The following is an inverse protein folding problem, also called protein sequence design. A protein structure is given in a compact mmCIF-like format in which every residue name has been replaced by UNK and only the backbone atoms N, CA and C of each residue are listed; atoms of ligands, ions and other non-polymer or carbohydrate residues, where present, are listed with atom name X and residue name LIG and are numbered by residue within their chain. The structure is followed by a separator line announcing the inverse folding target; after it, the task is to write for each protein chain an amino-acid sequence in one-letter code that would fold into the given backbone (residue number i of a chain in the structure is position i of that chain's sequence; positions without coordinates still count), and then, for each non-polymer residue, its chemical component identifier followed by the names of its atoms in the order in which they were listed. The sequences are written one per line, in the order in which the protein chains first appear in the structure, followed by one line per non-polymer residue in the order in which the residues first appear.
data_IF_282451977195
#
_entry.id   IF_282451977195
#
_cell.length_a   1.000
_cell.length_b   1.000
_cell.length_c   1.000
_cell.angle_alpha   90.00
_cell.angle_beta   90.00
_cell.angle_gamma   90.00
#
_symmetry.space_group_name_H-M   'P 1'
#
loop_
_entity.id
_entity.type
_entity.pdbx_description
1 polymer ?
#
# COMPACT_ATOMS: atom_id res chain seq x y z
N UNK A 1 -13.11 -3.47 -6.59
CA UNK A 1 -14.03 -4.93 -6.43
C UNK A 1 -15.12 -5.23 -5.55
N UNK A 2 -16.02 -4.01 -5.01
CA UNK A 2 -17.09 -4.00 -4.61
C UNK A 2 -17.94 -3.36 -5.88
N UNK A 3 -17.23 -2.77 -6.58
CA UNK A 3 -18.14 -1.69 -7.86
C UNK A 3 -17.93 -2.70 -8.83
N UNK A 4 -16.50 -3.39 -9.46
CA UNK A 4 -17.14 -4.34 -10.44
C UNK A 4 -17.84 -5.58 -10.20
N UNK A 5 -18.56 -5.39 -9.56
CA UNK A 5 -19.35 -6.36 -9.36
C UNK A 5 -20.59 -6.22 -10.14
N UNK A 6 -20.64 -5.02 -10.48
CA UNK A 6 -21.87 -4.21 -11.69
C UNK A 6 -21.47 -4.47 -13.16
N UNK A 7 -20.42 -4.72 -13.79
CA UNK A 7 -20.00 -5.07 -14.86
C UNK A 7 -20.06 -6.38 -15.84
N UNK A 8 -20.42 -7.55 -15.08
CA UNK A 8 -20.82 -8.59 -16.12
C UNK A 8 -21.72 -9.92 -14.60
N UNK A 9 -23.10 -10.36 -15.90
CA UNK A 9 -24.32 -10.41 -15.62
C UNK A 9 -24.27 -11.71 -14.94
N UNK A 10 -23.11 -12.25 -14.36
CA UNK A 10 -22.45 -13.85 -13.52
C UNK A 10 -21.79 -13.76 -12.10
N UNK A 11 -21.90 -12.59 -11.40
CA UNK A 11 -20.77 -12.53 -10.88
C UNK A 11 -21.84 -12.53 -9.80
N UNK A 12 -21.58 -13.18 -8.28
CA UNK A 12 -22.22 -13.18 -7.15
C UNK A 12 -21.58 -11.90 -6.57
N UNK A 13 -22.68 -11.14 -6.35
CA UNK A 13 -22.24 -9.57 -5.19
C UNK A 13 -21.61 -10.77 -3.93
N UNK A 14 -20.42 -10.51 -3.30
CA UNK A 14 -20.32 -10.77 -2.18
C UNK A 14 -21.46 -10.68 -0.97
N UNK A 15 -21.86 -11.62 -0.56
CA UNK A 15 -22.57 -11.30 0.70
C UNK A 15 -21.87 -10.95 2.80
N UNK A 16 -20.90 -11.21 2.36
CA UNK A 16 -19.46 -11.43 3.41
C UNK A 16 -18.70 -10.68 3.21
N UNK A 17 -17.31 -9.42 4.07
CA UNK A 17 -16.41 -9.17 3.84
C UNK A 17 -15.89 -8.86 5.02
N UNK A 18 -14.43 -9.08 4.67
CA UNK A 18 -13.40 -8.63 6.16
C UNK A 18 -12.42 -7.95 5.64
N UNK A 19 -12.04 -6.91 6.30
CA UNK A 19 -10.34 -6.57 5.96
C UNK A 19 -8.86 -7.21 7.40
N UNK A 20 -8.64 -7.94 6.91
CA UNK A 20 -7.60 -8.57 7.63
C UNK A 20 -6.03 -7.58 7.65
N UNK A 21 -5.99 -7.66 9.15
CA UNK A 21 -4.51 -6.86 8.96
C UNK A 21 -3.44 -8.18 9.77
N UNK A 22 -2.17 -7.67 9.34
CA UNK A 22 -1.11 -8.06 10.60
C UNK A 22 -1.15 -7.24 12.23
N UNK A 23 -1.29 -7.62 13.48
CA UNK A 23 -1.31 -6.95 14.42
C UNK A 23 0.07 -6.43 15.24
N UNK A 24 0.77 -7.25 14.53
CA UNK A 24 2.44 -6.88 14.82
C UNK A 24 3.22 -7.87 14.23
N UNK A 25 4.33 -7.41 14.63
CA UNK A 25 6.17 -7.73 13.71
C UNK A 25 6.26 -9.36 14.33
N UNK A 26 6.18 -9.79 15.57
CA UNK A 26 6.53 -11.00 16.05
C UNK A 26 5.09 -11.37 15.90
N UNK A 27 5.31 -12.68 16.19
CA UNK A 27 3.86 -13.79 16.16
C UNK A 27 4.79 -14.94 16.47
N UNK A 28 3.90 -16.36 16.44
CA UNK A 28 4.09 -17.32 17.49
C UNK A 28 5.55 -18.23 16.54
N UNK A 29 5.54 -17.83 15.50
CA UNK A 29 6.24 -18.33 14.49
C UNK A 29 7.51 -18.22 14.88
N UNK A 30 7.96 -16.81 15.44
CA UNK A 30 9.04 -16.27 16.24
C UNK A 30 9.62 -17.69 17.17
N UNK A 31 8.18 -17.62 18.18
CA UNK A 31 9.12 -18.75 19.38
C UNK A 31 9.11 -20.16 18.46
N UNK A 32 9.02 -20.80 17.48
CA UNK A 32 9.45 -21.88 16.22
C UNK A 32 10.96 -21.45 16.01
N UNK A 33 11.42 -20.15 15.50
CA UNK A 33 12.72 -19.81 14.87
C UNK A 33 12.64 -18.31 15.14
N UNK A 34 13.38 -18.39 16.13
CA UNK A 34 13.93 -16.86 16.41
C UNK A 34 14.14 -15.33 15.48
N UNK A 35 14.91 -15.91 14.13
CA UNK A 35 14.72 -15.18 12.87
C UNK A 35 13.74 -15.02 11.78
N UNK A 36 12.99 -15.53 12.00
CA UNK A 36 11.73 -15.57 11.35
C UNK A 36 11.85 -13.95 11.23
N UNK A 37 11.46 -13.37 9.56
CA UNK A 37 11.05 -12.38 9.29
C UNK A 37 12.34 -11.47 9.58
N UNK A 38 13.43 -11.53 10.44
CA UNK A 38 14.58 -10.91 11.29
C UNK A 38 15.18 -10.34 10.06
N UNK A 39 15.23 -10.22 8.98
CA UNK A 39 15.65 -9.71 7.76
C UNK A 39 14.91 -8.53 6.99
N UNK A 40 13.56 -8.48 7.70
CA UNK A 40 13.04 -7.46 7.25
C UNK A 40 13.55 -5.63 7.84
N UNK A 41 13.37 -4.73 7.14
CA UNK A 41 13.17 -3.26 7.74
C UNK A 41 12.39 -2.98 8.23
N UNK A 42 12.55 -2.26 9.26
CA UNK A 42 11.21 -1.53 9.94
C UNK A 42 10.45 -0.37 8.97
N UNK A 43 9.30 -0.44 9.27
CA UNK A 43 8.62 0.78 8.36
C UNK A 43 9.14 2.18 8.63
N UNK A 44 9.40 2.77 7.29
CA UNK A 44 9.75 4.36 7.35
C UNK A 44 8.98 4.71 8.62
N UNK A 45 9.88 5.99 8.93
CA UNK A 45 8.76 6.85 10.16
C UNK A 45 7.43 7.25 9.26
N UNK A 46 7.03 7.79 8.10
CA UNK A 46 6.38 8.63 7.76
C UNK A 46 5.08 7.59 7.27
N UNK A 47 5.35 6.44 7.33
CA UNK A 47 4.81 5.09 7.21
C UNK A 47 3.49 4.70 8.63
N UNK A 48 4.31 4.82 9.40
CA UNK A 48 3.84 4.12 10.80
C UNK A 48 2.96 5.22 11.50
N UNK A 49 2.71 6.54 11.24
CA UNK A 49 1.35 6.99 11.78
C UNK A 49 0.38 6.60 10.39
N UNK A 50 0.76 6.38 9.76
CA UNK A 50 -0.97 6.05 8.42
C UNK A 50 -1.53 4.91 8.89
N UNK A 51 -0.43 3.69 9.49
CA UNK A 51 -1.26 2.66 9.79
C UNK A 51 -2.65 2.38 10.77
N UNK A 52 -2.59 3.53 11.49
CA UNK A 52 -3.91 3.60 12.43
C UNK A 52 -5.00 4.47 11.49
N UNK A 53 -4.79 5.32 10.32
CA UNK A 53 -5.61 6.00 9.07
C UNK A 53 -5.96 5.33 8.40
N UNK A 54 -5.26 3.62 7.90
CA UNK A 54 -5.64 2.50 6.93
C UNK A 54 -6.76 1.72 7.83
N UNK A 55 -6.16 1.45 9.12
CA UNK A 55 -7.45 1.05 9.85
C UNK A 55 -8.70 1.73 9.96
N UNK A 56 -8.58 2.95 10.45
CA UNK A 56 -9.99 3.98 10.16
C UNK A 56 -10.49 4.25 9.08
N UNK A 57 -9.90 3.66 8.10
CA UNK A 57 -10.40 3.81 6.56
C UNK A 57 -11.27 2.61 6.72
N UNK A 58 -10.97 2.03 6.63
CA UNK A 58 -11.79 0.21 6.91
C UNK A 58 -12.98 0.56 7.80
N UNK A 59 -13.02 1.19 8.33
CA UNK A 59 -14.18 1.13 9.77
C UNK A 59 -14.92 2.13 8.92
N UNK A 60 -14.37 3.39 8.27
CA UNK A 60 -15.10 4.21 7.88
C UNK A 60 -15.91 3.61 6.68
N UNK A 61 -15.53 3.00 5.90
CA UNK A 61 -16.64 2.16 5.07
C UNK A 61 -17.57 1.03 5.71
N UNK A 62 -17.86 1.04 6.83
CA UNK A 62 -18.22 0.49 7.85
C UNK A 62 -18.28 -1.37 7.23
N UNK A 63 -16.77 -1.62 7.16
CA UNK A 63 -16.49 -3.08 7.12
C UNK A 63 -15.71 -3.51 8.37
N UNK A 64 -15.83 -4.44 8.67
CA UNK A 64 -14.56 -5.33 9.49
C UNK A 64 -13.66 -5.43 9.25
N UNK A 65 -12.87 -4.91 10.60
CA UNK A 65 -11.28 -5.19 10.13
C UNK A 65 -10.93 -5.35 11.75
N UNK A 66 -10.31 -6.85 10.73
CA UNK A 66 -9.52 -7.77 11.96
C UNK A 66 -8.45 -8.10 11.76
N UNK A 67 -7.62 -8.50 13.20
CA UNK A 67 -6.31 -8.55 13.93
C UNK A 67 -6.69 -8.83 14.85
N UNK A 68 -5.07 -9.97 15.03
CA UNK A 68 -4.96 -10.88 16.56
C UNK A 68 -3.75 -11.11 16.66
N UNK A 69 -3.52 -10.51 18.40
CA UNK A 69 -1.61 -10.46 18.54
C UNK A 69 -1.62 -11.89 18.25
N UNK A 70 -0.07 -12.20 17.93
CA UNK A 70 0.63 -13.80 17.82
C UNK A 70 0.47 -14.22 16.57
N UNK A 71 -0.75 -13.91 15.83
CA UNK A 71 -0.96 -14.00 14.30
C UNK A 71 -0.76 -13.72 13.29
N UNK A 72 -0.36 -13.72 12.19
CA UNK A 72 -0.10 -13.40 11.11
C UNK A 72 -1.51 -13.24 10.07
N UNK A 73 -2.33 -12.14 9.31
CA UNK A 73 -3.15 -11.48 8.46
C UNK A 73 -3.25 -13.26 8.32
N UNK A 74 -2.66 -13.54 7.23
CA UNK A 74 -2.56 -15.09 6.63
C UNK A 74 -3.23 -16.48 7.21
N UNK A 75 -2.65 -16.73 8.95
CA UNK A 75 -3.37 -17.46 9.90
C UNK A 75 -5.12 -17.23 9.86
N UNK A 76 -4.94 -15.85 9.64
CA UNK A 76 -6.54 -15.70 10.05
C UNK A 76 -7.34 -15.29 8.74
N UNK A 77 -6.74 -15.08 7.38
CA UNK A 77 -7.93 -15.93 6.30
C UNK A 77 -7.86 -17.12 6.00
N UNK A 78 -6.84 -17.79 6.38
CA UNK A 78 -6.76 -19.54 6.23
C UNK A 78 -7.98 -19.59 7.52
N UNK A 79 -7.90 -19.48 8.54
CA UNK A 79 -9.24 -19.88 9.69
C UNK A 79 -10.39 -18.95 8.95
N UNK A 80 -10.52 -18.14 8.29
CA UNK A 80 -12.22 -17.52 8.12
C UNK A 80 -12.43 -18.64 6.58
N UNK A 81 -11.43 -19.24 6.19
CA UNK A 81 -11.87 -19.50 5.39
C UNK A 81 -11.92 -20.93 5.02
N UNK A 82 -11.60 -21.73 6.49
CA UNK A 82 -12.11 -22.80 6.74
C UNK A 82 -13.40 -22.98 7.19
N UNK A 83 -13.89 -21.78 8.19
CA UNK A 83 -15.17 -21.81 8.38
C UNK A 83 -16.06 -21.34 7.66
N UNK A 84 -15.87 -20.53 6.63
CA UNK A 84 -16.97 -20.53 5.56
C UNK A 84 -16.97 -21.71 4.70
N UNK A 85 -16.06 -22.48 4.12
CA UNK A 85 -15.97 -23.64 3.84
C UNK A 85 -17.03 -24.92 4.08
N UNK A 86 -16.77 -24.79 5.63
CA UNK A 86 -17.86 -25.40 6.73
C UNK A 86 -19.35 -25.33 6.66
N UNK A 87 -19.64 -23.97 6.03
CA UNK A 87 -20.80 -23.62 6.16
C UNK A 87 -21.50 -24.58 4.56
N UNK A 88 -20.08 -24.41 3.84
CA UNK A 88 -20.79 -24.58 2.27
C UNK A 88 -20.75 -23.63 1.60
N UNK A 89 -20.15 -22.23 2.02
CA UNK A 89 -19.73 -21.19 1.02
C UNK A 89 -18.35 -21.00 0.45
N UNK A 90 -18.38 -19.91 -0.18
CA UNK A 90 -17.45 -19.72 -1.32
C UNK A 90 -16.10 -18.91 -1.05
N UNK A 91 -15.26 -18.41 -1.12
CA UNK A 91 -14.02 -17.43 -0.75
C UNK A 91 -13.35 -17.23 -1.85
N UNK A 92 -13.31 -15.66 -1.70
CA UNK A 92 -12.16 -14.82 -2.64
C UNK A 92 -11.97 -14.36 -2.07
N UNK A 93 -9.91 -14.44 -1.44
CA UNK A 93 -8.63 -13.83 -1.14
C UNK A 93 -8.69 -12.63 -2.24
N UNK A 94 -8.65 -11.76 -1.69
CA UNK A 94 -7.81 -10.60 -2.42
C UNK A 94 -6.44 -10.10 -1.90
N UNK A 95 -5.53 -11.23 -2.47
CA UNK A 95 -4.50 -10.50 -2.09
C UNK A 95 -3.00 -10.76 -3.35
N UNK A 96 -1.38 -10.43 -3.56
CA UNK A 96 -0.79 -10.59 -4.17
C UNK A 96 0.41 -11.48 -3.48
N UNK A 97 -0.39 -12.26 -2.43
CA UNK A 97 0.81 -12.64 -1.42
C UNK A 97 1.40 -14.41 -2.26
N UNK A 98 2.18 -14.92 -2.58
CA UNK A 98 2.34 -16.05 -2.86
C UNK A 98 2.05 -16.84 -2.04
N UNK A 99 2.23 -17.00 -0.25
CA UNK A 99 2.04 -18.08 0.50
C UNK A 99 0.43 -18.24 0.34
N UNK A 100 -0.56 -17.44 0.35
CA UNK A 100 -1.99 -17.67 -0.05
C UNK A 100 -2.18 -18.56 -1.35
N UNK A 101 -1.65 -18.90 -1.72
CA UNK A 101 -1.61 -19.75 -2.96
C UNK A 101 -2.00 -21.48 -2.43
N UNK A 102 -1.51 -21.71 -0.88
CA UNK A 102 -1.42 -23.11 -0.44
C UNK A 102 -3.35 -23.03 0.20
N UNK A 103 -3.70 -22.01 0.00
CA UNK A 103 -5.26 -22.18 0.53
C UNK A 103 -6.32 -22.72 -0.67
N UNK A 104 -5.26 -22.09 -2.46
CA UNK A 104 -6.53 -22.32 -3.90
C UNK A 104 -7.12 -23.95 -3.62
N UNK A 105 -8.55 -24.02 -3.58
CA UNK A 105 -9.21 -25.25 -4.29
C UNK A 105 -10.56 -24.47 -4.72
N UNK A 106 -10.95 -25.65 -5.11
CA UNK A 106 -12.80 -25.86 -5.85
C UNK A 106 -12.96 -24.15 -5.30
N UNK A 107 -13.71 -23.90 -4.25
CA UNK A 107 -14.40 -22.67 -3.32
C UNK A 107 -13.63 -22.06 -2.92
N UNK A 108 -12.70 -21.91 -2.76
CA UNK A 108 -11.41 -20.48 -2.23
C UNK A 108 -10.09 -20.36 -3.68
N UNK A 109 -10.93 -19.21 -4.13
CA UNK A 109 -10.12 -18.34 -5.28
C UNK A 109 -9.28 -17.27 -4.75
N UNK A 110 -8.36 -16.80 -5.55
CA UNK A 110 -7.26 -15.49 -5.40
C UNK A 110 -7.41 -14.82 -6.41
N UNK A 111 -7.58 -13.75 -6.17
CA UNK A 111 -7.65 -12.69 -6.93
C UNK A 111 -6.80 -11.48 -6.62
N UNK A 112 -5.58 -11.32 -7.70
CA UNK A 112 -3.94 -10.44 -7.35
C UNK A 112 -4.51 -9.54 -7.82
N UNK A 113 -4.63 -8.26 -7.08
CA UNK A 113 -5.21 -7.01 -7.52
C UNK A 113 -3.82 -6.24 -8.28
N UNK A 114 -2.58 -6.64 -7.90
CA UNK A 114 -1.59 -5.73 -8.72
C UNK A 114 -1.02 -6.76 -9.94
N UNK A 115 -1.59 -7.48 -10.07
CA UNK A 115 -1.76 -8.00 -11.57
C UNK A 115 -3.60 -7.63 -12.85
N UNK A 116 -4.21 -7.44 -11.49
CA UNK A 116 -5.82 -7.64 -12.16
C UNK A 116 -6.28 -8.46 -12.36
N UNK A 117 -6.15 -9.88 -11.81
CA UNK A 117 -6.44 -11.08 -12.49
C UNK A 117 -6.56 -11.85 -11.02
N UNK A 118 -7.21 -13.21 -11.55
CA UNK A 118 -7.16 -14.51 -10.58
C UNK A 118 -6.37 -15.19 -10.68
N UNK A 119 -5.57 -15.88 -9.69
CA UNK A 119 -4.63 -16.57 -9.79
C UNK A 119 -5.69 -18.33 -10.23
N UNK A 120 -4.76 -18.88 -11.13
CA UNK A 120 -5.27 -20.17 -11.50
C UNK A 120 -4.17 -21.37 -10.98
N UNK A 121 -4.47 -22.72 -11.72
CA UNK A 121 -4.05 -23.76 -11.26
C UNK A 121 -2.24 -23.49 -12.15
N UNK A 122 -2.37 -22.77 -13.39
CA UNK A 122 -1.11 -22.77 -13.98
C UNK A 122 -0.30 -21.20 -13.46
N UNK A 123 -0.14 -20.73 -12.95
CA UNK A 123 0.38 -19.49 -12.36
C UNK A 123 0.91 -20.26 -10.88
N UNK A 124 0.05 -21.39 -10.22
CA UNK A 124 0.57 -22.33 -9.01
C UNK A 124 1.67 -23.00 -9.17
N UNK A 125 1.38 -23.32 -10.50
CA UNK A 125 2.62 -24.29 -11.06
C UNK A 125 3.66 -23.54 -11.39
N UNK A 126 3.58 -22.55 -12.22
CA UNK A 126 4.51 -21.62 -12.80
C UNK A 126 5.12 -21.41 -11.57
N UNK A 127 4.74 -21.14 -10.51
CA UNK A 127 5.25 -20.03 -9.36
C UNK A 127 6.21 -21.79 -8.68
N UNK A 128 5.38 -22.57 -8.32
CA UNK A 128 5.99 -23.15 -7.20
C UNK A 128 6.41 -24.94 -8.09
N UNK A 129 6.05 -25.35 -9.44
CA UNK A 129 6.52 -26.28 -10.04
C UNK A 129 5.26 -27.63 -9.81
N UNK A 130 4.16 -27.09 -8.53
CA UNK A 130 3.58 -28.32 -8.96
C UNK A 130 1.91 -27.72 -7.93
N UNK A 131 1.32 -28.47 -7.92
CA UNK A 131 -0.48 -27.93 -7.46
C UNK A 131 -0.01 -27.27 -6.45
N UNK A 132 -1.62 -26.06 -5.43
CA UNK A 132 -1.65 -25.88 -4.34
C UNK A 132 -1.55 -26.64 -2.97
N UNK A 133 -2.00 -27.99 -3.61
CA UNK A 133 -2.00 -29.32 -2.40
C UNK A 133 -0.33 -29.37 -2.18
N UNK A 134 0.20 -29.31 -2.45
CA UNK A 134 1.87 -29.29 -2.60
C UNK A 134 2.48 -28.06 -2.87
N UNK A 135 2.25 -26.86 -2.31
CA UNK A 135 2.81 -25.64 -2.05
C UNK A 135 3.88 -25.67 -0.77
N UNK A 136 2.66 -26.17 0.25
CA UNK A 136 3.68 -26.25 1.67
C UNK A 136 4.71 -26.93 1.36
N UNK A 137 4.95 -28.24 0.99
CA UNK A 137 6.05 -29.00 0.84
C UNK A 137 7.28 -28.54 -0.14
N UNK A 138 6.82 -27.93 -1.17
CA UNK A 138 7.81 -27.15 -1.92
C UNK A 138 8.57 -26.49 -1.32
N UNK A 139 8.08 -25.06 -0.60
CA UNK A 139 8.19 -24.34 0.26
C UNK A 139 9.15 -25.04 1.51
N UNK A 140 8.82 -25.41 2.34
CA UNK A 140 9.58 -26.70 3.10
C UNK A 140 10.89 -26.74 2.44
N UNK A 141 11.42 -27.22 1.49
CA UNK A 141 12.46 -27.58 1.01
C UNK A 141 13.10 -26.42 0.70
N UNK A 142 12.55 -25.81 -0.38
CA UNK A 142 13.01 -24.73 -0.61
C UNK A 142 13.49 -23.35 0.32
N UNK A 143 12.97 -22.98 1.22
CA UNK A 143 12.63 -21.73 1.95
C UNK A 143 12.24 -21.00 1.43
N UNK A 144 12.20 -19.59 1.80
CA UNK A 144 11.93 -18.45 1.73
C UNK A 144 12.83 -17.12 2.29
N UNK A 145 13.40 -16.85 1.49
CA UNK A 145 14.13 -15.78 1.60
C UNK A 145 14.00 -14.13 2.25
N UNK A 146 12.68 -13.95 1.88
CA UNK A 146 12.22 -13.02 1.72
C UNK A 146 11.14 -12.98 3.77
N UNK A 147 10.97 -14.07 4.11
CA UNK A 147 10.94 -14.70 5.56
C UNK A 147 11.10 -15.11 5.63
N UNK A 148 13.04 -15.15 5.54
CA UNK A 148 14.04 -15.92 6.38
C UNK A 148 13.54 -17.68 7.27
N UNK A 149 12.56 -18.26 5.49
CA UNK A 149 12.56 -19.30 6.07
C UNK A 149 13.58 -20.35 5.60
N UNK A 150 14.37 -20.88 6.16
CA UNK A 150 15.47 -21.97 5.86
C UNK A 150 15.89 -22.60 5.07
N UNK A 151 14.78 -23.46 4.55
CA UNK A 151 14.52 -24.32 3.72
C UNK A 151 16.02 -25.43 3.92
N UNK A 152 16.30 -26.23 2.76
CA UNK A 152 16.91 -27.43 2.26
C UNK A 152 18.01 -26.64 1.68
N UNK A 153 19.38 -26.00 2.50
CA UNK A 153 20.71 -25.05 2.01
C UNK A 153 20.98 -26.37 0.04
N UNK A 154 20.87 -25.16 -0.99
CA UNK A 154 21.05 -25.67 -2.47
C UNK A 154 19.89 -26.45 -2.91
N UNK A 155 18.48 -26.08 -2.37
CA UNK A 155 17.65 -26.97 -2.74
C UNK A 155 16.65 -25.80 -3.30
N UNK A 156 16.67 -25.54 -4.54
CA UNK A 156 15.55 -23.99 -4.77
C UNK A 156 14.28 -24.65 -5.20
N UNK A 157 12.88 -24.22 -5.88
CA UNK A 157 11.63 -24.39 -6.24
C UNK A 157 11.78 -25.50 -7.12
N UNK A 158 12.29 -25.51 -7.98
CA UNK A 158 12.50 -26.48 -9.11
C UNK A 158 13.00 -27.96 -8.82
N UNK A 159 14.13 -28.02 -8.15
CA UNK A 159 14.19 -28.95 -7.18
C UNK A 159 13.88 -29.99 -5.99
N UNK A 160 13.10 -28.53 -5.56
CA UNK A 160 11.88 -28.86 -4.77
C UNK A 160 10.62 -29.93 -5.04
N UNK A 161 10.43 -29.18 -6.31
CA UNK A 161 9.21 -29.41 -6.91
C UNK A 161 9.58 -31.12 -7.30
N UNK A 162 10.32 -31.36 -8.27
CA UNK A 162 10.94 -32.54 -8.77
C UNK A 162 10.78 -33.45 -7.40
N UNK A 163 11.54 -33.52 -6.25
CA UNK A 163 11.78 -34.10 -5.54
C UNK A 163 10.45 -34.00 -4.82
N UNK A 164 9.49 -33.63 -4.53
CA UNK A 164 8.18 -33.90 -4.22
C UNK A 164 7.24 -34.30 -5.17
N UNK A 165 7.49 -34.18 -6.17
CA UNK A 165 6.33 -34.63 -7.20
C UNK A 165 6.45 -36.65 -7.70
N UNK A 166 8.05 -36.74 -6.88
CA UNK A 166 8.60 -38.05 -7.18
C UNK A 166 8.60 -38.73 -6.04
N UNK A 167 8.05 -38.14 -4.36
CA UNK A 167 8.11 -39.03 -3.69
C UNK A 167 7.00 -38.70 -2.77
N UNK A 168 5.99 -37.61 -3.44
CA UNK A 168 4.67 -37.40 -3.20
C UNK A 168 4.89 -35.89 -1.94
N UNK A 169 5.12 -36.86 -0.34
CA UNK A 169 5.36 -35.54 0.44
C UNK A 169 6.85 -35.58 1.15
N UNK A 170 6.94 -34.35 2.06
CA UNK A 170 7.63 -33.89 2.51
C UNK A 170 8.23 -35.23 3.31
N UNK A 171 7.28 -35.80 3.93
CA UNK A 171 7.37 -37.09 4.70
C UNK A 171 7.81 -37.90 4.24
N UNK A 172 7.12 -38.61 3.41
CA UNK A 172 7.92 -40.03 2.58
C UNK A 172 9.00 -39.03 2.02
N UNK A 173 9.62 -38.28 1.56
CA UNK A 173 10.92 -38.05 0.62
C UNK A 173 12.20 -38.15 2.02
N UNK A 174 11.99 -37.27 3.02
CA UNK A 174 12.46 -37.54 4.52
C UNK A 174 12.85 -38.83 4.87
N UNK A 175 11.93 -39.74 5.13
CA UNK A 175 11.98 -41.13 5.57
C UNK A 175 12.86 -41.90 4.03
N UNK A 176 12.41 -41.57 3.15
CA UNK A 176 13.17 -42.15 1.96
C UNK A 176 14.56 -41.37 1.41
N UNK A 177 15.16 -40.26 2.11
CA UNK A 177 15.92 -39.90 1.63
C UNK A 177 17.23 -40.76 0.64
N UNK A 178 17.30 -41.56 1.28
CA UNK A 178 18.51 -42.78 1.05
C UNK A 178 18.66 -43.13 -0.31
N UNK A 179 17.72 -43.29 -1.23
CA UNK A 179 16.84 -43.49 -2.26
C UNK A 179 17.65 -42.67 -3.34
N UNK A 180 17.67 -41.38 -3.10
CA UNK A 180 18.03 -40.43 -3.77
C UNK A 180 19.73 -40.60 -4.34
N UNK A 181 19.32 -40.54 -5.97
CA UNK A 181 20.71 -41.06 -6.53
C UNK A 181 21.78 -40.28 -6.93
N UNK A 182 21.37 -38.89 -6.05
CA UNK A 182 22.29 -38.25 -6.47
C UNK A 182 23.11 -37.46 -5.02
N UNK A 183 24.57 -38.41 -4.65
CA UNK A 183 24.92 -38.24 -3.09
C UNK A 183 24.43 -37.25 -2.67
N UNK A 184 25.60 -35.95 -3.21
CA UNK A 184 25.24 -34.54 -2.32
C UNK A 184 23.90 -34.27 -2.20
N UNK A 185 23.02 -34.47 -2.72
CA UNK A 185 21.28 -33.90 -2.56
C UNK A 185 21.00 -34.72 -1.46
N UNK A 186 21.08 -36.32 -1.09
CA UNK A 186 20.93 -37.19 -0.47
C UNK A 186 21.59 -36.47 0.69
N UNK A 187 22.96 -36.29 0.98
CA UNK A 187 23.64 -36.20 1.98
C UNK A 187 23.09 -34.94 2.95
N UNK A 188 23.17 -34.25 2.08
CA UNK A 188 22.26 -32.30 2.08
C UNK A 188 20.74 -32.85 2.76
N UNK A 189 19.86 -33.61 2.58
CA UNK A 189 18.83 -33.54 2.61
C UNK A 189 18.66 -33.96 4.40
N UNK A 190 19.39 -35.33 4.31
CA UNK A 190 19.70 -36.08 5.53
C UNK A 190 20.53 -35.24 7.08
N UNK A 191 20.84 -34.30 6.73
CA UNK A 191 21.71 -33.56 7.05
C UNK A 191 20.89 -32.69 7.66
N UNK A 192 20.16 -31.46 7.04
CA UNK A 192 19.46 -30.55 7.15
C UNK A 192 17.86 -31.08 7.19
N UNK A 193 17.29 -32.47 8.08
CA UNK A 193 16.23 -32.74 7.82
C UNK A 193 15.21 -32.14 9.13
N UNK A 194 15.78 -31.91 9.80
CA UNK A 194 15.30 -30.45 10.54
C UNK A 194 14.90 -29.14 10.50
N UNK A 195 15.79 -28.47 9.94
CA UNK A 195 15.03 -27.58 8.83
C UNK A 195 14.16 -27.11 7.89
N UNK A 196 13.96 -28.62 7.28
CA UNK A 196 12.96 -28.65 6.63
C UNK A 196 11.93 -29.14 6.96
N UNK A 197 11.59 -29.52 8.52
CA UNK A 197 10.69 -29.81 9.30
C UNK A 197 9.96 -28.14 9.90
N UNK A 198 11.17 -27.45 10.66
CA UNK A 198 11.22 -25.71 10.79
C UNK A 198 10.36 -25.31 9.74
N UNK A 199 10.87 -25.32 8.75
CA UNK A 199 10.68 -24.36 7.37
C UNK A 199 8.96 -24.66 7.37
N UNK A 200 8.84 -26.08 7.09
CA UNK A 200 7.17 -26.59 6.83
C UNK A 200 6.35 -26.11 8.04
N UNK A 201 7.21 -25.95 9.46
CA UNK A 201 5.85 -25.50 10.23
C UNK A 201 6.03 -23.62 10.26
N UNK A 202 7.00 -23.47 9.54
CA UNK A 202 7.07 -21.62 9.37
C UNK A 202 5.84 -21.18 8.46
N UNK A 203 6.08 -22.02 7.16
CA UNK A 203 5.34 -21.54 5.56
C UNK A 203 3.95 -22.09 6.00
N UNK A 204 3.59 -23.10 6.89
CA UNK A 204 1.64 -23.85 6.87
C UNK A 204 1.13 -22.70 7.88
N UNK A 205 -0.03 -22.28 7.35
CA UNK A 205 -0.98 -21.06 7.75
C UNK A 205 -1.66 -22.24 8.78
N UNK A 206 -1.73 -21.66 9.95
CA UNK A 206 -2.71 -21.92 10.88
C UNK A 206 -4.21 -21.88 10.27
N UNK A 207 -5.25 -22.85 10.49
CA UNK A 207 -6.60 -23.00 10.27
C UNK A 207 -7.20 -22.96 11.26
N UNK A 208 -6.96 -22.51 12.08
CA UNK A 208 -7.46 -22.96 13.60
C UNK A 208 -7.17 -21.98 14.84
N UNK A 209 -6.90 -20.77 14.23
CA UNK A 209 -6.87 -19.64 15.18
C UNK A 209 -7.74 -19.30 15.95
N UNK A 210 -7.60 -18.83 17.03
CA UNK A 210 -8.76 -18.83 18.17
C UNK A 210 -9.46 -17.44 18.01
N UNK A 211 -10.09 -17.27 16.91
CA UNK A 211 -10.30 -15.80 16.96
C UNK A 211 -11.87 -15.62 17.26
N UNK A 212 -12.64 -14.82 18.09
CA UNK A 212 -13.11 -14.17 18.51
C UNK A 212 -14.56 -14.50 18.26
N UNK A 213 -13.83 -13.55 16.95
CA UNK A 213 -15.50 -13.18 15.79
C UNK A 213 -15.79 -14.41 14.71
N UNK A 214 -16.99 -14.91 14.46
CA UNK A 214 -16.84 -15.83 13.33
C UNK A 214 -17.23 -15.23 11.67
N UNK A 215 -16.56 -16.23 11.00
CA UNK A 215 -16.99 -15.12 9.27
C UNK A 215 -18.24 -15.16 9.32
N UNK A 216 -19.62 -15.58 9.64
CA UNK A 216 -20.66 -15.39 9.79
C UNK A 216 -21.21 -13.85 9.95
N UNK A 217 -20.23 -13.40 11.07
CA UNK A 217 -20.87 -11.55 11.58
C UNK A 217 -20.41 -11.28 10.43
N UNK A 218 -19.24 -11.38 9.35
CA UNK A 218 -18.87 -10.41 8.58
C UNK A 218 -20.03 -10.16 7.99
N UNK A 219 -21.12 -9.89 7.59
CA UNK A 219 -22.51 -9.56 6.81
C UNK A 219 -21.74 -8.37 5.98
N UNK A 220 -21.78 -8.43 4.66
CA UNK A 220 -21.32 -6.86 3.75
C UNK A 220 -22.83 -6.03 4.32
N UNK A 221 -22.60 -4.80 5.00
CA UNK A 221 -23.31 -3.81 5.42
C UNK A 221 -23.63 -2.94 4.57
N UNK A 222 -24.69 -1.81 4.19
CA UNK A 222 -24.50 -0.63 3.56
C UNK A 222 -23.28 0.11 4.04
N UNK A 223 -22.95 0.81 3.63
CA UNK A 223 -21.80 2.29 3.31
C UNK A 223 -22.78 2.97 4.86
N UNK A 224 -22.25 3.35 5.69
CA UNK A 224 -22.94 4.88 6.60
C UNK A 224 -21.90 6.23 5.91
N UNK A 225 -22.54 6.49 5.19
CA UNK A 225 -22.20 7.90 4.52
C UNK A 225 -21.75 8.77 5.75
N UNK A 226 -22.05 8.58 5.87
CA UNK A 226 -21.64 10.26 7.53
C UNK A 226 -19.74 10.13 7.67
N UNK A 227 -20.16 8.47 7.89
CA UNK A 227 -18.43 7.90 8.73
C UNK A 227 -17.76 8.06 7.23
N UNK A 228 -18.40 7.87 6.20
CA UNK A 228 -17.18 7.88 5.04
C UNK A 228 -17.05 8.89 4.81
N UNK A 229 -18.12 9.99 4.73
CA UNK A 229 -17.72 11.34 3.71
C UNK A 229 -17.11 12.79 5.09
N UNK A 230 -17.31 11.51 6.14
CA UNK A 230 -16.36 12.69 7.42
C UNK A 230 -14.93 12.07 7.37
N UNK A 231 -14.66 10.91 7.19
CA UNK A 231 -13.43 10.43 7.64
C UNK A 231 -12.56 11.10 6.44
N UNK A 232 -13.43 11.07 4.83
CA UNK A 232 -12.52 11.45 3.33
C UNK A 232 -12.28 12.69 3.76
N UNK A 233 -13.30 13.67 4.51
CA UNK A 233 -13.37 15.33 4.78
C UNK A 233 -11.80 15.83 5.80
N UNK A 234 -11.82 14.91 6.79
CA UNK A 234 -10.46 14.63 8.03
C UNK A 234 -8.84 14.61 7.49
N UNK A 235 -9.48 13.50 5.98
CA UNK A 235 -8.06 13.35 5.40
C UNK A 235 -8.19 14.39 4.09
N UNK A 236 -8.58 14.87 3.86
CA UNK A 236 -8.47 16.23 2.39
C UNK A 236 -8.87 15.24 1.32
N UNK A 237 -9.51 14.20 1.17
CA UNK A 237 -9.26 13.52 0.26
C UNK A 237 -10.71 13.91 -0.80
N UNK A 238 -10.20 15.18 -1.13
CA UNK A 238 -11.57 15.87 -2.30
C UNK A 238 -12.22 15.40 -3.07
N UNK A 239 -11.16 14.24 -3.85
CA UNK A 239 -11.81 13.90 -5.11
C UNK A 239 -12.59 12.63 -5.02
N UNK A 240 -11.87 11.68 -3.61
CA UNK A 240 -12.65 10.36 -3.32
C UNK A 240 -14.39 11.08 -2.63
N UNK A 241 -14.06 11.78 -2.05
CA UNK A 241 -15.10 12.44 -1.26
C UNK A 241 -16.59 12.74 -2.57
N UNK A 242 -15.87 13.17 -3.72
CA UNK A 242 -17.04 13.34 -4.71
C UNK A 242 -17.18 12.47 -5.53
N UNK A 243 -16.57 11.39 -5.42
CA UNK A 243 -16.88 10.33 -6.16
C UNK A 243 -17.51 9.59 -4.99
N UNK A 244 -17.42 9.36 -4.28
CA UNK A 244 -18.35 8.26 -3.18
C UNK A 244 -19.74 9.40 -2.81
N UNK A 245 -19.39 10.83 -3.27
CA UNK A 245 -20.67 11.74 -3.02
C UNK A 245 -21.64 10.90 -4.43
N UNK A 246 -21.17 11.28 -5.51
CA UNK A 246 -21.81 10.64 -6.86
C UNK A 246 -22.17 9.00 -6.96
N UNK A 247 -21.59 8.02 -6.06
CA UNK A 247 -21.34 6.71 -6.41
C UNK A 247 -22.76 6.31 -5.05
N UNK A 248 -22.67 6.73 -3.79
CA UNK A 248 -23.36 6.58 -3.09
C UNK A 248 -24.59 7.74 -2.30
N UNK A 249 -24.75 8.91 -3.04
CA UNK A 249 -25.81 10.08 -2.68
C UNK A 249 -25.07 10.89 -1.82
N UNK A 250 -25.89 11.84 -1.67
CA UNK A 250 -25.86 13.04 -0.70
C UNK A 250 -26.06 12.85 0.65
N UNK A 251 -25.73 13.07 1.80
CA UNK A 251 -26.37 13.26 2.43
C UNK A 251 -27.07 14.47 3.19
N UNK A 252 -28.17 14.35 3.99
CA UNK A 252 -28.78 15.61 4.74
C UNK A 252 -27.96 16.37 5.60
N UNK A 253 -26.31 15.86 5.87
CA UNK A 253 -25.94 17.26 6.75
C UNK A 253 -26.05 18.27 6.59
N UNK A 254 -27.12 18.80 7.12
CA UNK A 254 -26.50 20.35 7.17
C UNK A 254 -24.87 20.44 7.05
N UNK A 255 -24.30 20.61 6.10
CA UNK A 255 -22.94 21.29 6.27
C UNK A 255 -22.68 22.05 7.93
N UNK A 256 -22.14 21.30 8.91
CA UNK A 256 -21.54 21.97 9.77
C UNK A 256 -20.49 23.09 8.72
N UNK A 257 -21.45 23.86 8.20
CA UNK A 257 -20.17 25.35 7.57
C UNK A 257 -19.11 25.03 8.55
N UNK A 258 -18.22 24.23 7.93
CA UNK A 258 -16.45 24.16 8.31
C UNK A 258 -16.39 25.83 8.56
N UNK A 259 -16.66 26.04 9.81
CA UNK A 259 -15.86 27.35 10.33
C UNK A 259 -13.98 27.29 10.04
N UNK A 260 -13.89 26.45 9.18
CA UNK A 260 -13.00 28.08 7.80
C UNK A 260 -14.11 28.83 7.93
N UNK A 261 -13.51 29.75 8.64
CA UNK A 261 -14.14 31.40 8.37
C UNK A 261 -14.13 31.25 6.42
N UNK A 262 -15.42 31.25 6.16
CA UNK A 262 -15.83 31.37 4.75
C UNK A 262 -14.68 32.22 4.64
N UNK A 263 -13.45 32.46 3.73
CA UNK A 263 -12.30 33.22 3.33
C UNK A 263 -13.49 33.35 2.49
N UNK A 264 -14.69 34.39 2.83
CA UNK A 264 -15.07 35.25 1.65
C UNK A 264 -14.12 35.28 -0.06
N UNK A 265 -14.75 34.18 -0.57
CA UNK A 265 -14.24 34.89 -2.14
C UNK A 265 -14.03 36.44 -2.23
N UNK A 266 -13.56 37.01 -1.29
CA UNK A 266 -13.26 38.56 -1.96
C UNK A 266 -12.79 38.48 -2.90
N UNK A 267 -13.62 38.78 -3.56
CA UNK A 267 -13.42 38.88 -5.22
C UNK A 267 -11.62 39.65 -5.43
N UNK A 268 -10.66 38.44 -5.67
CA UNK A 268 -9.44 39.16 -5.38
C UNK A 268 -9.18 40.21 -6.36
N UNK A 269 -9.04 41.76 -6.00
CA UNK A 269 -8.56 42.72 -6.80
C UNK A 269 -7.45 42.68 -7.07
N UNK A 270 -7.42 42.59 -8.42
CA UNK A 270 -6.33 42.95 -9.20
C UNK A 270 -5.55 44.49 -8.86
N UNK A 271 -5.75 45.09 -7.88
CA UNK A 271 -5.60 46.34 -7.52
C UNK A 271 -4.38 46.74 -6.70
N UNK A 272 -4.34 45.10 -5.87
CA UNK A 272 -2.87 45.27 -5.31
C UNK A 272 -1.44 44.47 -6.13
N UNK A 273 -1.94 44.05 -7.48
CA UNK A 273 -0.92 43.30 -8.07
C UNK A 273 -0.19 44.47 -9.02
N UNK A 274 1.12 44.40 -8.98
CA UNK A 274 2.22 46.09 -9.37
C UNK A 274 3.56 45.06 -9.83
N UNK A 275 3.75 45.89 -10.93
CA UNK A 275 4.87 45.62 -11.96
C UNK A 275 6.19 46.33 -11.10
N UNK A 276 6.88 45.30 -11.40
CA UNK A 276 8.64 46.40 -10.31
C UNK A 276 8.69 46.49 -11.94
N UNK A 277 9.07 47.59 -11.52
CA UNK A 277 9.94 48.47 -12.89
C UNK A 277 11.50 48.96 -12.52
N UNK A 278 12.34 48.57 -11.08
CA UNK A 278 13.16 49.11 -10.75
C UNK A 278 14.16 47.78 -9.60
N UNK A 279 14.95 47.82 -9.46
CA UNK A 279 15.97 47.56 -8.39
C UNK A 279 15.38 47.69 -6.84
N UNK A 280 15.00 48.99 -6.88
CA UNK A 280 14.85 49.57 -5.31
C UNK A 280 13.75 49.18 -4.58
N UNK A 281 12.56 48.76 -5.50
CA UNK A 281 11.20 48.41 -5.41
C UNK A 281 11.20 47.06 -5.02
N UNK A 282 12.09 46.42 -6.09
CA UNK A 282 12.69 44.62 -5.37
C UNK A 282 12.78 44.89 -3.78
N UNK A 283 13.62 45.56 -3.69
CA UNK A 283 14.18 46.11 -2.14
C UNK A 283 13.39 46.57 -1.39
N UNK A 284 12.57 47.08 -1.40
CA UNK A 284 11.09 47.32 -0.51
C UNK A 284 10.29 46.15 -0.48
N UNK A 285 10.16 45.50 -1.32
CA UNK A 285 8.97 44.65 -1.16
C UNK A 285 9.67 42.97 -0.57
N UNK A 286 11.14 43.10 -0.73
CA UNK A 286 11.71 42.19 0.23
C UNK A 286 11.78 42.55 2.03
N UNK A 287 11.94 43.75 2.47
CA UNK A 287 11.78 44.18 3.00
C UNK A 287 10.38 43.77 4.17
N UNK A 288 10.02 44.26 3.15
CA UNK A 288 8.51 43.51 3.71
C UNK A 288 7.92 41.86 4.21
N UNK A 289 8.82 41.18 3.20
CA UNK A 289 9.11 40.13 3.84
C UNK A 289 9.38 39.34 4.59
N UNK A 290 10.86 40.19 5.30
CA UNK A 290 11.32 40.22 6.34
C UNK A 290 10.61 40.75 7.33
N UNK A 291 10.04 41.58 7.57
CA UNK A 291 8.95 41.70 8.58
C UNK A 291 7.91 40.94 8.84
N UNK A 292 7.30 40.18 7.84
CA UNK A 292 6.34 39.26 7.62
C UNK A 292 6.91 37.53 7.99
N UNK A 293 7.75 37.43 8.00
CA UNK A 293 8.84 36.22 8.02
C UNK A 293 7.92 35.05 6.98
N UNK A 294 7.61 35.60 5.92
CA UNK A 294 6.91 34.70 4.96
C UNK A 294 7.07 35.34 3.59
N UNK A 295 7.06 34.50 2.23
CA UNK A 295 7.29 34.74 1.22
C UNK A 295 6.66 33.61 -0.19
N UNK A 296 6.20 34.02 -0.77
CA UNK A 296 5.82 32.96 -2.12
C UNK A 296 6.07 33.64 -3.24
N UNK A 297 6.79 32.51 -3.82
CA UNK A 297 8.06 33.05 -5.32
C UNK A 297 7.42 31.58 -5.89
N UNK A 298 7.10 32.51 -7.42
CA UNK A 298 7.18 31.36 -8.62
C UNK A 298 7.50 32.40 -9.90
N UNK A 299 8.07 30.89 -10.79
CA UNK A 299 8.56 31.60 -12.02
C UNK A 299 7.89 31.23 -12.96
N UNK A 300 8.00 32.20 -13.81
CA UNK A 300 7.76 31.99 -15.42
C UNK A 300 8.78 31.68 -16.31
N UNK A 301 9.34 30.82 -16.92
CA UNK A 301 10.12 30.18 -17.91
C UNK A 301 10.05 30.00 -19.58
N UNK A 302 10.86 29.87 -20.12
CA UNK A 302 10.56 29.24 -21.87
C UNK A 302 10.61 27.72 -21.51
N UNK A 303 10.66 27.12 -21.15
CA UNK A 303 10.55 25.74 -21.05
C UNK A 303 10.65 24.60 -19.76
N UNK A 304 9.65 24.06 -19.58
CA UNK A 304 9.10 22.76 -18.24
C UNK A 304 10.69 21.91 -18.19
N UNK A 305 11.79 21.81 -19.51
CA UNK A 305 13.01 21.49 -19.07
C UNK A 305 13.95 22.17 -18.32
N UNK A 306 13.74 22.71 -17.12
CA UNK A 306 15.11 23.37 -15.82
C UNK A 306 16.40 23.37 -16.34
N UNK A 307 16.79 22.49 -17.45
CA UNK A 307 18.05 22.34 -18.19
C UNK A 307 18.43 23.17 -19.78
N UNK A 308 17.01 23.72 -19.93
CA UNK A 308 17.06 24.49 -21.45
C UNK A 308 16.06 25.97 -21.10
N UNK A 309 15.27 25.75 -19.80
CA UNK A 309 15.05 26.88 -19.87
C UNK A 309 15.30 28.27 -19.18
N UNK A 310 15.34 29.37 -20.13
CA UNK A 310 16.06 30.45 -19.46
C UNK A 310 14.68 31.24 -18.61
N UNK A 311 14.52 32.26 -17.60
CA UNK A 311 13.76 33.03 -16.77
C UNK A 311 12.72 34.03 -17.51
N UNK A 312 11.71 33.98 -18.08
CA UNK A 312 10.73 34.76 -18.08
C UNK A 312 10.33 36.02 -17.17
N UNK A 313 10.26 35.21 -15.94
CA UNK A 313 10.06 36.69 -15.36
C UNK A 313 9.50 35.64 -13.37
N UNK A 314 9.40 36.72 -12.61
CA UNK A 314 9.41 35.86 -11.03
C UNK A 314 8.16 36.93 -10.68
N UNK A 315 7.14 36.27 -9.90
CA UNK A 315 6.34 36.50 -8.95
C UNK A 315 6.67 36.51 -7.48
N UNK A 316 6.32 37.26 -6.49
CA UNK A 316 6.37 37.50 -5.57
C UNK A 316 5.05 37.69 -4.71
N UNK A 317 5.01 37.12 -3.49
CA UNK A 317 3.83 37.22 -2.42
C UNK A 317 3.92 37.36 -1.12
N UNK A 318 3.68 37.98 -0.62
CA UNK A 318 3.70 38.46 0.69
C UNK A 318 2.48 38.23 2.13
N UNK A 319 1.41 38.45 1.15
CA UNK A 319 0.03 37.93 1.53
C UNK A 319 -1.29 37.99 0.51
N UNK A 320 -1.96 37.08 1.23
CA UNK A 320 -3.37 37.09 -0.15
C UNK A 320 -3.67 38.34 -0.59
N UNK A 321 -3.52 38.49 -1.85
CA UNK A 321 -4.19 39.63 -3.01
C UNK A 321 -3.26 40.31 -2.87
N UNK A 322 -2.12 40.50 -2.48
CA UNK A 322 -0.35 41.13 -2.99
C UNK A 322 -0.05 40.60 -3.22
N UNK A 323 0.57 40.84 -4.80
CA UNK A 323 1.64 40.47 -5.17
C UNK A 323 2.34 41.54 -5.98
N UNK A 324 3.75 41.02 -6.59
CA UNK A 324 4.27 41.93 -7.29
C UNK A 324 5.00 41.00 -8.31
N UNK A 325 5.39 41.58 -9.97
CA UNK A 325 5.66 40.44 -11.09
C UNK A 325 7.30 41.29 -11.29
N UNK A 326 8.51 40.98 -11.23
CA UNK A 326 9.54 41.15 -12.07
C UNK A 326 9.71 40.47 -13.27
N UNK A 327 10.05 41.28 -14.30
CA UNK A 327 9.92 41.20 -15.39
C UNK A 327 11.76 40.78 -16.34
N UNK A 328 12.26 39.84 -16.16
CA UNK A 328 13.37 39.12 -16.95
C UNK A 328 13.45 39.27 -18.33
N UNK A 329 12.78 38.39 -18.93
CA UNK A 329 12.95 37.98 -20.35
C UNK A 329 11.50 37.84 -21.08
N UNK A 330 11.23 39.16 -21.21
CA UNK A 330 9.81 39.56 -21.67
C UNK A 330 10.59 40.33 -23.28
N UNK A 331 9.90 39.90 -24.39
CA UNK A 331 9.97 41.03 -25.57
C UNK A 331 9.45 42.29 -24.99
N UNK A 332 9.88 43.16 -23.96
CA UNK A 332 9.54 44.22 -23.88
C UNK A 332 10.79 44.85 -23.28
N UNK A 333 10.95 46.09 -23.92
CA UNK A 333 12.35 47.17 -22.96
C UNK A 333 11.36 47.39 -21.29
N UNK A 334 11.05 46.87 -20.69
CA UNK A 334 10.57 46.97 -19.18
C UNK A 334 11.42 45.44 -18.40
N UNK A 335 12.08 45.18 -19.10
CA UNK A 335 12.81 43.57 -18.35
C UNK A 335 14.06 44.55 -17.74
N UNK A 336 14.27 43.51 -16.10
CA UNK A 336 15.44 44.11 -15.29
C UNK A 336 16.38 43.12 -15.86
N UNK A 337 17.56 43.25 -15.75
CA UNK A 337 18.95 42.59 -15.58
C UNK A 337 18.60 41.36 -14.64
N UNK A 338 18.92 40.18 -15.34
CA UNK A 338 18.47 38.90 -14.60
C UNK A 338 19.72 39.01 -13.47
N UNK A 339 20.85 39.13 -14.14
CA UNK A 339 22.30 38.66 -12.78
C UNK A 339 21.70 39.50 -11.56
N UNK A 340 21.25 41.25 -11.91
CA UNK A 340 20.86 41.86 -10.99
C UNK A 340 19.98 41.87 -9.96
N UNK A 341 18.58 41.00 -10.19
CA UNK A 341 17.70 40.53 -9.89
C UNK A 341 17.97 39.13 -8.90
N UNK A 342 18.66 38.52 -9.70
CA UNK A 342 19.21 36.90 -8.41
C UNK A 342 20.17 37.45 -7.42
N UNK A 343 20.82 38.57 -8.12
CA UNK A 343 21.55 38.57 -6.73
C UNK A 343 21.08 39.43 -5.42
N UNK A 344 19.96 40.20 -5.85
CA UNK A 344 19.03 40.70 -4.90
C UNK A 344 18.09 39.95 -3.90
N UNK A 345 17.97 38.90 -4.83
CA UNK A 345 16.89 37.94 -3.98
C UNK A 345 17.53 36.52 -3.42
N UNK A 346 19.11 36.36 -3.88
CA UNK A 346 19.48 35.30 -3.36
C UNK A 346 20.12 35.12 -1.49
N UNK A 347 20.13 36.14 -1.12
CA UNK A 347 20.29 36.10 0.46
C UNK A 347 18.89 35.77 1.26
N UNK A 348 17.80 35.94 0.70
CA UNK A 348 16.30 35.90 0.86
C UNK A 348 15.81 34.36 0.86
N UNK A 349 16.42 33.63 0.15
CA UNK A 349 16.30 32.18 -0.92
C UNK A 349 17.37 31.26 -0.38
N UNK A 350 18.38 31.60 0.34
CA UNK A 350 19.22 30.92 0.66
C UNK A 350 19.13 30.67 2.34
N UNK A 351 18.46 32.19 3.10
CA UNK A 351 18.58 31.87 4.46
C UNK A 351 17.58 30.65 4.93
#
# INVERSE_FOLDING_TARGET
LLEDSKSNENKHKPTHFAVIFDSARKNFRNEIYSDYKGNRSDAPDDLIPQFEYIRKSVLAFNLPSIELLNYEADDLIATYSEQILKLGGKVTIVSSDKDLMQLYKKNIRIYDPMKNKFVNEEDIKNKFGVGAEKVIDVQSLAGDSSDNVPGVPGIGVKTAAELITNFGSLENLLKNASQIKQNKRRETLIENKDKALISKKLVTLKKDVPVKDKAENFILKEIDREKLYSFLREMEFNRLLSSAISTYGETKFKTIENTNETRKNEKISNKNYSLINNENEIHDYLRQAEEIGEICIDTETTSLDPHQADLVGISLSTKIGYACYIPIGHNSDKNLDEGKVIKILKPILED
#
